data_IF_965594374551
#
_entry.id   IF_965594374551
#
_cell.length_a   1.000
_cell.length_b   1.000
_cell.length_c   1.000
_cell.angle_alpha   90.00
_cell.angle_beta   90.00
_cell.angle_gamma   90.00
#
_symmetry.space_group_name_H-M   'P 1'
#
loop_
_entity.id
_entity.type
_entity.pdbx_description
1 polymer ?
#
# COMPACT_ATOMS: atom_id res chain seq x y z
N UNK A 1 -12.71 10.19 12.66
CA UNK A 1 -12.15 10.73 11.43
C UNK A 1 -10.96 9.72 10.82
N UNK A 2 -10.60 9.57 10.28
CA UNK A 2 -9.82 8.57 9.68
C UNK A 2 -8.12 9.63 9.42
N UNK A 3 -7.15 8.87 9.76
CA UNK A 3 -5.64 9.13 9.54
C UNK A 3 -4.69 8.27 8.96
N UNK A 4 -3.85 8.56 8.35
CA UNK A 4 -2.83 7.99 7.72
C UNK A 4 -2.23 7.73 8.98
N UNK A 5 -1.76 5.85 8.11
CA UNK A 5 -0.51 4.99 8.64
C UNK A 5 0.67 4.62 7.32
N UNK A 6 1.66 4.70 8.11
CA UNK A 6 2.94 4.14 7.30
C UNK A 6 3.72 2.99 7.20
N UNK A 7 3.22 2.19 6.91
CA UNK A 7 3.96 0.72 7.00
C UNK A 7 5.11 0.35 7.02
N UNK A 8 5.90 1.28 6.22
CA UNK A 8 7.13 1.24 5.85
C UNK A 8 8.10 2.66 6.52
N UNK A 9 7.38 3.07 7.74
CA UNK A 9 7.82 3.97 8.04
C UNK A 9 7.83 5.28 7.51
N UNK A 10 6.86 7.10 8.24
CA UNK A 10 6.68 7.99 7.19
C UNK A 10 8.40 8.07 7.44
N UNK A 11 9.03 9.26 6.43
CA UNK A 11 10.10 9.85 5.65
C UNK A 11 11.06 10.96 7.28
N UNK A 12 9.72 11.34 7.95
CA UNK A 12 10.35 12.44 8.73
C UNK A 12 10.06 11.74 10.30
N UNK A 13 10.01 10.41 10.68
CA UNK A 13 9.72 9.60 11.78
C UNK A 13 11.22 9.12 12.02
N UNK A 14 11.92 9.36 13.32
CA UNK A 14 13.46 8.37 13.24
C UNK A 14 13.06 6.76 13.11
N UNK A 15 11.84 6.39 13.29
CA UNK A 15 11.62 4.48 13.18
C UNK A 15 10.64 4.30 12.97
N UNK A 16 9.85 3.15 12.60
CA UNK A 16 8.70 2.19 13.02
C UNK A 16 7.83 2.53 13.82
N UNK A 17 8.41 2.51 14.89
CA UNK A 17 8.34 2.40 16.35
C UNK A 17 7.35 4.24 16.46
N UNK A 18 8.01 4.99 16.29
CA UNK A 18 7.74 6.37 16.68
C UNK A 18 6.38 6.50 15.58
N UNK A 19 6.39 5.98 14.64
CA UNK A 19 5.31 6.41 13.85
C UNK A 19 3.86 5.47 14.56
N UNK A 20 4.16 4.21 15.00
CA UNK A 20 3.39 3.33 15.51
C UNK A 20 2.96 4.37 16.90
N UNK A 21 3.40 5.00 17.72
CA UNK A 21 3.02 5.60 18.55
C UNK A 21 2.29 7.02 18.32
N UNK A 22 2.43 7.19 17.12
CA UNK A 22 2.49 8.51 16.61
C UNK A 22 0.84 8.20 16.44
N UNK A 23 0.35 6.71 15.87
CA UNK A 23 -0.64 6.01 15.57
C UNK A 23 -1.48 5.69 16.69
N UNK A 24 -1.11 5.40 18.01
CA UNK A 24 -1.86 4.91 18.76
C UNK A 24 -2.58 6.11 19.52
N UNK A 25 -1.30 7.78 19.75
CA UNK A 25 -1.76 9.04 19.92
C UNK A 25 -2.98 9.04 19.29
N UNK A 26 -3.22 9.09 18.03
CA UNK A 26 -4.32 9.63 17.25
C UNK A 26 -5.35 8.41 17.93
N UNK A 27 -5.08 7.01 17.98
CA UNK A 27 -6.34 6.31 18.17
C UNK A 27 -7.20 6.59 19.62
N UNK A 28 -6.20 6.97 20.37
CA UNK A 28 -7.00 7.64 21.85
C UNK A 28 -7.73 9.44 21.75
N UNK A 29 -7.02 9.79 21.09
CA UNK A 29 -8.01 11.23 20.71
C UNK A 29 -8.99 11.01 19.97
N UNK A 30 -9.20 9.92 19.22
CA UNK A 30 -10.88 9.46 18.99
C UNK A 30 -10.74 9.23 17.52
N UNK A 31 -9.74 8.94 17.09
CA UNK A 31 -9.73 8.64 15.09
C UNK A 31 -10.07 6.95 14.96
N UNK A 32 -10.90 7.07 14.15
CA UNK A 32 -11.63 5.82 13.86
C UNK A 32 -11.29 4.39 13.24
N UNK A 33 -10.20 4.93 12.13
CA UNK A 33 -9.83 3.92 11.30
C UNK A 33 -8.31 4.76 10.71
N UNK A 34 -7.58 3.66 10.32
CA UNK A 34 -6.52 4.41 9.62
C UNK A 34 -6.40 3.84 8.47
N UNK A 35 -5.54 4.64 7.14
CA UNK A 35 -5.32 4.34 6.05
C UNK A 35 -3.71 4.45 5.88
N UNK A 36 -3.31 3.11 5.00
CA UNK A 36 -1.60 3.24 4.90
C UNK A 36 -1.57 3.96 4.04
N UNK A 37 0.08 4.51 4.23
CA UNK A 37 0.68 5.00 2.68
C UNK A 37 0.48 3.52 1.91
N UNK A 38 1.23 3.61 0.30
CA UNK A 38 0.64 3.05 -0.58
C UNK A 38 1.78 2.00 -0.70
N UNK A 39 2.08 0.13 -0.72
CA UNK A 39 3.25 -0.40 -0.65
C UNK A 39 2.75 -0.73 -1.88
N UNK A 40 3.83 -2.25 -2.02
CA UNK A 40 3.68 -2.98 -3.34
C UNK A 40 4.39 -4.36 -2.35
N UNK A 41 4.48 -4.30 -0.99
CA UNK A 41 5.01 -5.62 -0.39
C UNK A 41 4.03 -5.96 0.74
N UNK A 42 2.81 -7.30 0.39
CA UNK A 42 2.09 -7.16 1.23
C UNK A 42 2.90 -7.26 2.72
N UNK A 43 4.13 -8.14 3.31
CA UNK A 43 4.63 -8.17 3.78
C UNK A 43 4.64 -7.26 5.01
N UNK A 44 4.86 -6.24 4.63
CA UNK A 44 5.33 -4.96 5.14
C UNK A 44 3.78 -4.67 5.54
N UNK A 45 2.64 -3.97 4.90
CA UNK A 45 1.87 -4.32 5.82
C UNK A 45 0.88 -5.15 6.80
N UNK A 46 1.15 -6.57 6.73
CA UNK A 46 0.79 -7.74 7.40
C UNK A 46 1.75 -7.46 8.80
N UNK A 47 3.17 -7.31 8.72
CA UNK A 47 3.89 -7.14 10.32
C UNK A 47 3.64 -5.44 10.35
N UNK A 48 3.50 -4.94 10.19
CA UNK A 48 2.49 -3.36 10.49
C UNK A 48 1.53 -3.54 11.94
N UNK A 49 0.36 -4.25 11.05
CA UNK A 49 -0.73 -4.63 11.53
C UNK A 49 -0.45 -5.31 12.97
N UNK A 50 0.35 -6.63 12.54
CA UNK A 50 0.64 -7.38 13.93
C UNK A 50 1.61 -6.49 15.45
N UNK A 51 2.35 -5.53 14.71
CA UNK A 51 3.19 -4.91 15.31
C UNK A 51 1.91 -3.84 16.07
N UNK A 52 1.70 -3.28 15.20
CA UNK A 52 0.20 -2.03 15.81
C UNK A 52 -0.72 -2.94 16.50
N UNK A 53 -1.08 -3.57 16.45
CA UNK A 53 -2.41 -4.73 17.84
C UNK A 53 -1.73 -5.37 19.15
N UNK A 54 -0.20 -5.45 18.95
CA UNK A 54 0.51 -5.84 19.95
C UNK A 54 0.87 -4.45 20.80
N UNK A 55 0.77 -2.83 20.00
CA UNK A 55 0.84 -1.98 21.07
C UNK A 55 -0.47 -1.09 21.17
N UNK A 56 -1.61 -1.99 21.35
CA UNK A 56 -2.82 -1.75 21.79
C UNK A 56 -3.98 -0.72 20.91
N UNK A 57 -3.01 -0.68 19.20
CA UNK A 57 -3.79 -0.02 18.31
C UNK A 57 -5.25 -1.03 18.03
N UNK A 58 -6.29 -0.64 17.99
CA UNK A 58 -7.74 -1.37 17.78
C UNK A 58 -8.17 -0.99 16.66
N UNK A 59 -8.08 0.50 16.02
CA UNK A 59 -9.03 0.74 14.49
C UNK A 59 -8.47 -0.65 13.88
N UNK A 60 -9.41 0.05 12.92
CA UNK A 60 -9.27 -1.00 11.17
C UNK A 60 -8.35 0.07 10.85
N UNK A 61 -7.38 -0.62 10.11
CA UNK A 61 -5.70 -0.37 9.32
C UNK A 61 -6.23 -1.16 8.06
N UNK A 62 -7.08 0.52 7.20
CA UNK A 62 -7.31 -0.10 5.55
C UNK A 62 -5.59 0.12 4.66
N UNK A 63 -5.48 -0.87 4.01
CA UNK A 63 -4.57 -1.04 2.85
C UNK A 63 -4.96 0.23 2.03
N UNK A 64 -3.80 0.87 1.90
CA UNK A 64 -3.90 2.27 0.76
C UNK A 64 -2.79 1.06 -0.64
N UNK A 65 -3.83 0.94 -1.61
CA UNK A 65 -3.25 0.58 -2.92
C UNK A 65 -3.15 1.27 -4.28
N UNK A 66 -2.02 1.14 -4.98
CA UNK A 66 -2.15 2.55 -5.87
C UNK A 66 -1.32 1.50 -7.10
N UNK A 67 -2.08 1.34 -8.15
CA UNK A 67 -1.16 0.46 -9.24
C UNK A 67 -0.19 2.02 -10.12
N UNK A 68 0.89 1.41 -10.63
CA UNK A 68 1.83 2.36 -11.49
C UNK A 68 1.03 2.23 -13.08
N UNK A 69 1.09 2.81 -13.74
CA UNK A 69 0.64 3.06 -14.96
C UNK A 69 1.28 3.76 -15.76
N UNK A 70 2.72 3.84 -15.62
CA UNK A 70 3.60 4.37 -16.51
C UNK A 70 4.87 3.89 -16.26
N UNK A 71 5.50 4.41 -17.10
CA UNK A 71 7.00 3.61 -16.78
C UNK A 71 8.11 4.09 -16.31
N UNK A 72 7.45 5.74 -15.74
CA UNK A 72 8.15 6.82 -15.14
C UNK A 72 7.68 6.92 -13.93
N UNK A 73 6.96 5.88 -13.35
CA UNK A 73 6.51 5.77 -12.25
C UNK A 73 6.73 4.50 -11.33
N UNK A 74 7.53 3.84 -12.10
CA UNK A 74 7.94 2.27 -11.83
C UNK A 74 9.14 2.74 -10.88
N UNK A 75 9.94 3.91 -11.10
CA UNK A 75 11.10 4.05 -10.59
C UNK A 75 10.48 5.73 -9.56
N UNK A 76 9.74 6.16 -10.03
CA UNK A 76 9.14 7.42 -8.92
C UNK A 76 8.40 7.11 -7.77
N UNK A 77 7.49 6.49 -7.94
CA UNK A 77 6.57 6.33 -6.71
C UNK A 77 7.13 5.46 -6.02
N UNK A 78 8.32 4.49 -5.81
CA UNK A 78 9.14 4.00 -4.48
C UNK A 78 9.61 5.11 -4.06
N UNK A 79 10.49 6.18 -4.88
CA UNK A 79 11.55 7.59 -4.36
C UNK A 79 10.33 8.11 -3.79
N UNK A 80 9.27 8.89 -4.11
CA UNK A 80 8.35 9.49 -3.71
C UNK A 80 7.95 9.46 -2.68
N UNK A 81 7.44 8.42 -2.54
CA UNK A 81 6.50 7.30 -1.12
C UNK A 81 7.61 6.74 -0.25
N UNK A 82 8.81 7.00 -0.57
CA UNK A 82 9.31 5.81 -0.04
C UNK A 82 9.14 4.65 0.33
N UNK A 83 8.58 3.95 -0.20
CA UNK A 83 8.31 2.30 -0.24
C UNK A 83 9.14 1.32 -0.85
N UNK A 84 9.31 0.07 -0.43
CA UNK A 84 10.42 -0.70 -1.32
C UNK A 84 9.88 -1.22 -2.48
N UNK A 85 10.62 -1.54 -3.03
CA UNK A 85 9.46 -2.79 -4.43
C UNK A 85 10.82 -4.11 -3.93
N UNK A 86 9.50 -4.93 -4.23
CA UNK A 86 10.00 -6.04 -3.84
C UNK A 86 10.58 -6.45 -5.20
N UNK A 87 11.60 -7.73 -5.13
CA UNK A 87 12.43 -8.16 -5.97
C UNK A 87 12.08 -9.04 -6.88
N UNK A 88 10.83 -9.59 -6.82
CA UNK A 88 10.44 -10.57 -8.01
C UNK A 88 9.53 -8.86 -8.71
N UNK A 89 8.95 -7.70 -8.28
CA UNK A 89 8.32 -7.02 -9.10
C UNK A 89 9.52 -6.22 -9.88
N UNK A 90 10.40 -6.23 -9.06
CA UNK A 90 12.01 -5.39 -9.68
C UNK A 90 12.21 -6.02 -10.89
N UNK A 91 12.07 -7.47 -11.00
CA UNK A 91 12.93 -8.12 -12.18
C UNK A 91 11.77 -8.02 -13.09
N UNK A 92 10.55 -8.27 -12.78
CA UNK A 92 9.18 -7.89 -14.09
C UNK A 92 9.38 -6.54 -14.42
N UNK A 93 9.53 -5.18 -13.69
CA UNK A 93 9.50 -4.06 -13.70
C UNK A 93 10.92 -4.04 -15.02
N UNK A 94 12.18 -4.22 -15.04
CA UNK A 94 12.83 -3.90 -16.10
C UNK A 94 12.61 -4.92 -17.02
N UNK A 95 11.55 -5.43 -17.46
CA UNK A 95 11.27 -5.47 -18.98
C UNK A 95 10.63 -5.16 -19.39
N UNK A 96 9.88 -4.05 -19.04
CA UNK A 96 9.14 -2.67 -19.26
C UNK A 96 9.25 -2.53 -19.85
N UNK A 97 9.12 -2.18 -21.35
CA UNK A 97 9.83 -0.98 -22.12
C UNK A 97 8.95 -0.14 -23.09
N UNK A 98 7.59 0.19 -22.49
CA UNK A 98 6.36 0.90 -22.78
C UNK A 98 5.40 1.31 -21.70
N UNK A 99 4.94 2.70 -21.85
CA UNK A 99 3.76 2.26 -20.45
C UNK A 99 2.68 1.47 -20.72
N UNK A 100 2.33 0.82 -21.51
CA UNK A 100 1.53 -0.19 -21.84
C UNK A 100 1.97 -1.52 -21.12
N UNK A 101 3.53 -1.50 -21.32
CA UNK A 101 3.83 -2.46 -20.23
C UNK A 101 4.07 -2.44 -18.96
N UNK A 102 4.09 -0.99 -18.85
CA UNK A 102 4.03 -0.88 -17.10
C UNK A 102 2.97 -0.57 -16.92
N UNK A 103 2.00 -0.77 -17.18
CA UNK A 103 0.17 -0.26 -16.88
C UNK A 103 -0.27 -1.85 -16.58
N UNK A 104 0.79 -2.48 -17.75
CA UNK A 104 -0.26 -3.95 -17.26
C UNK A 104 0.32 -4.99 -16.29
N UNK A 105 1.61 -4.83 -16.08
CA UNK A 105 2.22 -4.88 -15.10
C UNK A 105 1.44 -4.84 -13.78
N UNK A 106 1.68 -3.39 -13.37
CA UNK A 106 0.94 -2.53 -12.40
C UNK A 106 -0.43 -3.35 -11.88
N UNK A 107 -1.49 -3.69 -13.41
CA UNK A 107 -2.42 -3.92 -13.04
C UNK A 107 -2.70 -5.55 -12.30
N UNK A 108 -1.41 -6.39 -13.08
CA UNK A 108 -1.18 -7.64 -12.44
C UNK A 108 -0.71 -8.01 -11.06
N UNK A 109 0.40 -7.06 -10.99
CA UNK A 109 0.85 -7.00 -9.41
C UNK A 109 -0.16 -6.84 -8.55
N UNK A 110 -1.03 -5.41 -8.52
CA UNK A 110 -1.69 -5.02 -7.35
C UNK A 110 -2.98 -5.95 -7.47
N UNK A 111 -3.39 -6.94 -8.75
CA UNK A 111 -4.76 -7.66 -8.86
C UNK A 111 -4.30 -9.32 -7.65
N UNK A 112 -2.72 -9.53 -8.02
CA UNK A 112 -2.12 -10.61 -6.93
C UNK A 112 -2.29 -9.54 -5.55
N UNK A 113 -1.87 -8.62 -5.79
CA UNK A 113 -1.64 -7.89 -3.92
C UNK A 113 -3.26 -8.17 -3.29
N UNK A 114 -3.84 -7.64 -4.17
CA UNK A 114 -5.41 -7.59 -3.69
C UNK A 114 -6.16 -8.83 -3.04
N UNK A 115 -6.03 -10.07 -3.81
CA UNK A 115 -6.44 -11.14 -3.88
C UNK A 115 -5.56 -11.88 -2.89
N UNK A 116 -4.34 -11.43 -2.30
CA UNK A 116 -3.81 -12.12 -1.37
C UNK A 116 -4.18 -11.64 -0.10
N UNK A 117 -4.43 -9.88 0.35
CA UNK A 117 -4.83 -9.48 1.07
C UNK A 117 -6.41 -9.79 1.34
N UNK A 118 -7.42 -10.16 0.58
CA UNK A 118 -8.69 -10.88 1.04
C UNK A 118 -8.33 -12.42 1.39
N UNK A 119 -7.44 -12.84 0.49
CA UNK A 119 -7.19 -14.55 1.68
C UNK A 119 -7.00 -14.83 2.70
N UNK A 120 -6.07 -13.47 2.79
CA UNK A 120 -6.02 -13.28 4.39
C UNK A 120 -6.72 -12.34 5.66
N UNK A 121 -8.21 -12.27 4.96
CA UNK A 121 -8.59 -11.63 5.77
C UNK A 121 -9.46 -10.18 5.87
N UNK A 122 -8.71 -9.86 5.28
CA UNK A 122 -8.63 -8.12 5.04
C UNK A 122 -9.93 -7.34 4.19
N UNK A 123 -10.71 -6.97 4.88
CA UNK A 123 -12.10 -6.79 4.21
C UNK A 123 -12.20 -5.62 3.60
N UNK A 124 -11.73 -4.22 3.62
CA UNK A 124 -11.61 -3.15 2.84
C UNK A 124 -10.19 -3.23 2.24
N UNK A 125 -10.21 -2.16 0.95
CA UNK A 125 -9.06 -1.91 0.35
C UNK A 125 -9.21 -0.95 -0.34
N UNK A 126 -8.45 0.32 0.01
CA UNK A 126 -8.61 1.89 -0.34
C UNK A 126 -7.17 2.07 -1.59
N UNK A 127 -8.23 2.21 -2.73
CA UNK A 127 -7.39 2.70 -4.03
C UNK A 127 -6.90 3.90 -4.25
N UNK A 128 -5.32 4.61 -4.61
CA UNK A 128 -5.27 5.93 -4.78
C UNK A 128 -5.07 5.82 -6.34
N UNK A 129 -6.16 6.83 -6.71
CA UNK A 129 -6.46 6.51 -8.20
C UNK A 129 -6.11 7.76 -9.32
N UNK A 130 -5.19 8.63 -8.47
CA UNK A 130 -4.42 9.60 -9.65
C UNK A 130 -3.84 9.23 -10.86
N UNK A 131 -3.86 9.64 -12.11
CA UNK A 131 -3.65 8.94 -12.97
C UNK A 131 -4.18 7.62 -13.58
N UNK A 132 -4.69 6.71 -12.51
CA UNK A 132 -4.70 5.33 -12.48
C UNK A 132 -5.94 5.17 -12.40
N UNK A 133 -7.20 5.41 -12.92
CA UNK A 133 -8.42 5.32 -12.83
C UNK A 133 -9.24 3.74 -13.86
N UNK A 134 -8.41 3.82 -14.87
CA UNK A 134 -8.73 2.43 -15.99
C UNK A 134 -8.03 1.51 -15.15
N UNK A 135 -6.75 1.78 -14.93
CA UNK A 135 -5.91 0.18 -13.89
C UNK A 135 -6.50 -0.10 -12.83
N UNK A 136 -7.30 1.04 -12.14
CA UNK A 136 -8.24 0.72 -10.72
C UNK A 136 -9.89 -0.26 -11.26
N UNK A 137 -10.10 0.55 -12.25
CA UNK A 137 -11.46 0.02 -12.59
C UNK A 137 -11.10 -1.67 -13.27
N UNK A 138 -10.15 -2.08 -14.10
CA UNK A 138 -9.58 -3.30 -14.68
C UNK A 138 -9.18 -4.25 -13.31
N UNK A 139 -8.75 -3.62 -12.05
CA UNK A 139 -7.94 -4.43 -10.75
C UNK A 139 -9.37 -4.78 -10.48
N UNK A 140 -10.54 -4.00 -10.42
CA UNK A 140 -11.52 -3.91 -9.34
C UNK A 140 -12.50 -5.64 -10.51
N UNK A 141 -12.69 -5.15 -11.59
CA UNK A 141 -13.14 -6.37 -12.62
C UNK A 141 -12.31 -8.10 -12.53
N UNK A 142 -10.91 -7.84 -12.16
CA UNK A 142 -10.17 -9.19 -11.88
C UNK A 142 -10.38 -10.04 -10.41
N UNK A 143 -11.14 -8.83 -9.19
CA UNK A 143 -11.16 -9.18 -8.15
C UNK A 143 -12.79 -9.80 -7.94
N UNK A 144 -13.17 -9.55 -9.28
CA UNK A 144 -15.09 -9.55 -9.04
C UNK A 144 -15.20 -11.22 -9.74
#
# INVERSE_FOLDING_TARGET
YGVAAYPEKHEEAPNLEMDMKHLKEKQDLGAEYAVTQLFFDNEKYFSFVEKAHQMGITIPIVPGIKPFAKLSQITQVPKTFHCDMPQELAKEAVKCKTDDDAKALGVEWTTAQCKELYARGVKDIHFYTISAIDSVAQIAKNLL
#
